data_IF_269621896182
#
_entry.id   IF_269621896182
#
_cell.length_a   1.000
_cell.length_b   1.000
_cell.length_c   1.000
_cell.angle_alpha   90.00
_cell.angle_beta   90.00
_cell.angle_gamma   90.00
#
_symmetry.space_group_name_H-M   'P 1'
#
loop_
_entity.id
_entity.type
_entity.pdbx_description
1 polymer ?
#
# COMPACT_ATOMS: atom_id res chain seq x y z
N UNK A 1 5.85 -13.76 1.06
CA UNK A 1 5.42 -14.07 2.53
C UNK A 1 4.10 -14.87 1.31
N UNK A 2 3.62 -16.37 2.33
CA UNK A 2 2.92 -16.96 1.87
C UNK A 2 1.50 -16.70 2.05
N UNK A 3 0.51 -17.14 1.72
CA UNK A 3 -1.03 -16.47 2.02
C UNK A 3 -1.41 -17.35 3.25
N UNK A 4 -0.59 -18.14 3.78
CA UNK A 4 -1.05 -18.89 5.09
C UNK A 4 0.04 -17.87 6.21
N UNK A 5 1.12 -16.86 5.96
CA UNK A 5 1.61 -15.60 6.85
C UNK A 5 0.29 -14.52 6.85
N UNK A 6 -0.06 -14.45 6.33
CA UNK A 6 -1.14 -12.72 5.89
C UNK A 6 -2.55 -13.50 6.97
N UNK A 7 -2.65 -14.56 6.81
CA UNK A 7 -3.78 -15.36 7.67
C UNK A 7 -3.28 -15.14 8.91
N UNK A 8 -2.49 -15.48 9.66
CA UNK A 8 -2.20 -15.54 11.14
C UNK A 8 -1.93 -14.29 11.37
N UNK A 9 -1.31 -13.39 10.57
CA UNK A 9 -0.86 -12.39 10.62
C UNK A 9 -2.88 -11.00 11.21
N UNK A 10 -3.21 -11.30 10.13
CA UNK A 10 -4.77 -11.08 10.46
C UNK A 10 -5.57 -11.67 11.75
N UNK A 11 -5.26 -12.84 12.15
CA UNK A 11 -5.93 -13.43 13.72
C UNK A 11 -5.11 -12.85 14.60
N UNK A 12 -3.73 -12.68 13.91
CA UNK A 12 -3.22 -11.60 15.63
C UNK A 12 -3.77 -10.78 15.71
N UNK A 13 -3.74 -9.73 14.92
CA UNK A 13 -3.73 -7.84 14.88
C UNK A 13 -5.43 -7.76 14.68
N UNK A 14 -6.32 -8.33 14.56
CA UNK A 14 -7.72 -7.73 14.82
C UNK A 14 -8.20 -8.01 15.27
N UNK A 15 -7.88 -9.16 16.82
CA UNK A 15 -8.79 -8.79 17.86
C UNK A 15 -7.74 -7.33 19.00
N UNK A 16 -6.97 -7.38 18.82
CA UNK A 16 -6.16 -5.68 18.89
C UNK A 16 -7.21 -4.50 18.52
N UNK A 17 -7.57 -4.66 17.53
CA UNK A 17 -8.67 -3.35 17.41
C UNK A 17 -10.16 -3.40 18.11
N UNK A 18 -10.67 -4.32 18.16
CA UNK A 18 -11.37 -5.09 19.40
C UNK A 18 -11.97 -4.16 19.91
N UNK A 19 -10.27 -4.30 20.62
CA UNK A 19 -9.78 -3.49 22.30
C UNK A 19 -9.97 -1.88 22.23
N UNK A 20 -9.82 -1.42 20.99
CA UNK A 20 -9.35 -0.13 21.37
C UNK A 20 -11.10 1.11 20.98
N UNK A 21 -11.98 0.06 21.94
CA UNK A 21 -13.66 1.30 21.93
C UNK A 21 -13.07 1.03 23.38
N UNK A 22 -12.48 0.49 24.45
CA UNK A 22 -12.59 1.21 25.63
C UNK A 22 -11.81 2.72 26.10
N UNK A 23 -12.09 3.57 27.16
CA UNK A 23 -11.97 4.49 27.13
C UNK A 23 -10.00 4.63 26.96
N UNK A 24 -9.28 5.28 26.17
CA UNK A 24 -8.21 5.18 26.33
C UNK A 24 -7.37 5.84 26.99
N UNK A 25 -6.29 5.36 27.67
CA UNK A 25 -5.39 6.01 28.62
C UNK A 25 -4.52 6.45 27.33
N UNK A 26 -3.30 7.35 27.61
CA UNK A 26 -2.86 8.23 26.79
C UNK A 26 -1.75 7.18 26.23
N UNK A 27 -1.60 7.04 25.44
CA UNK A 27 -0.54 5.96 24.66
C UNK A 27 -0.94 4.92 23.68
N UNK A 28 -2.20 4.90 23.68
CA UNK A 28 -3.16 3.61 23.32
C UNK A 28 -3.34 4.23 21.82
N UNK A 29 -3.68 5.40 21.51
CA UNK A 29 -4.12 5.57 20.04
C UNK A 29 -2.88 5.39 18.60
N UNK A 30 -1.81 5.40 19.49
CA UNK A 30 -0.71 4.99 18.30
C UNK A 30 -0.95 3.51 18.20
N UNK A 31 -1.31 2.58 18.56
CA UNK A 31 -1.86 1.07 18.38
C UNK A 31 -2.63 0.97 17.69
N UNK A 32 -3.65 1.93 17.22
CA UNK A 32 -5.19 1.36 16.19
C UNK A 32 -4.16 1.62 14.78
N UNK A 33 -3.49 3.18 14.70
CA UNK A 33 -2.75 2.90 13.33
C UNK A 33 -1.75 2.25 13.20
N UNK A 34 -1.03 1.89 14.04
CA UNK A 34 -0.26 1.10 13.44
C UNK A 34 -0.70 -0.47 13.13
N UNK A 35 -1.47 -0.69 14.05
CA UNK A 35 -2.78 -2.17 13.47
C UNK A 35 -3.13 -1.99 12.08
N UNK A 36 -4.01 -1.13 11.72
CA UNK A 36 -4.39 -0.99 10.83
C UNK A 36 -3.13 -0.81 9.64
N UNK A 37 -2.14 -0.17 9.70
CA UNK A 37 -1.31 -0.09 8.88
C UNK A 37 -0.88 -0.83 8.63
N UNK A 38 -0.38 -2.05 9.75
CA UNK A 38 0.01 -3.44 9.31
C UNK A 38 -0.93 -4.25 8.47
N UNK A 39 -2.13 -3.93 8.82
CA UNK A 39 -3.19 -5.03 7.95
C UNK A 39 -3.16 -4.60 6.70
N UNK A 40 -3.56 -3.16 5.88
CA UNK A 40 -3.39 -2.70 5.39
C UNK A 40 -2.36 -3.04 4.70
N UNK A 41 -1.20 -3.02 4.98
CA UNK A 41 0.25 -3.19 4.19
C UNK A 41 0.75 -4.69 3.68
N UNK A 42 0.13 -5.66 5.04
CA UNK A 42 -0.43 -7.29 4.62
C UNK A 42 -1.49 -7.70 3.65
N UNK A 43 -2.45 -6.67 3.75
CA UNK A 43 -3.82 -7.13 2.30
C UNK A 43 -3.31 -6.19 1.25
N UNK A 44 -2.63 -5.88 0.87
CA UNK A 44 -1.99 -4.93 -0.13
C UNK A 44 -0.81 -5.88 -0.69
N UNK A 45 0.18 -6.16 0.30
CA UNK A 45 0.93 -7.62 -0.95
C UNK A 45 0.39 -9.09 -1.18
N UNK A 46 -0.81 -9.39 -0.37
CA UNK A 46 -1.89 -10.53 -0.79
C UNK A 46 -2.80 -10.06 -1.57
N UNK A 47 -3.22 -8.92 -1.73
CA UNK A 47 -4.47 -8.81 -2.75
C UNK A 47 -5.69 -8.79 -2.27
N UNK A 48 -5.46 -8.89 -0.88
CA UNK A 48 -6.73 -9.10 -0.10
C UNK A 48 -7.75 -8.35 0.12
N UNK A 49 -8.91 -8.28 -1.28
CA UNK A 49 -9.55 -6.90 -0.84
C UNK A 49 -10.47 -6.64 -0.39
N UNK A 50 -11.33 -7.74 0.60
CA UNK A 50 -11.97 -7.54 1.70
C UNK A 50 -11.41 -7.04 2.83
N UNK A 51 -10.18 -7.81 3.02
CA UNK A 51 -9.04 -6.78 3.86
C UNK A 51 -9.21 -5.35 3.98
N UNK A 52 -8.23 -4.95 2.50
CA UNK A 52 -8.64 -3.83 1.85
C UNK A 52 -9.55 -2.93 2.08
N UNK A 53 -10.79 -3.41 1.18
CA UNK A 53 -12.52 -2.66 1.66
C UNK A 53 -12.84 -2.02 2.89
N UNK A 54 -12.50 -2.83 4.11
CA UNK A 54 -12.19 -2.63 5.72
C UNK A 54 -11.54 -1.85 6.29
N UNK A 55 -10.49 -2.08 6.15
CA UNK A 55 -8.88 -1.39 7.05
C UNK A 55 -8.76 -0.04 6.29
N UNK A 56 -8.67 0.26 5.08
CA UNK A 56 -7.72 1.09 4.38
C UNK A 56 -8.58 2.33 4.25
N UNK A 57 -10.00 2.20 4.16
CA UNK A 57 -11.01 3.53 4.46
C UNK A 57 -10.55 3.94 6.55
N UNK A 58 -10.54 2.92 7.05
CA UNK A 58 -10.45 3.53 8.32
C UNK A 58 -8.91 4.17 8.91
N UNK A 59 -8.06 3.37 7.77
CA UNK A 59 -6.77 4.24 7.78
C UNK A 59 -6.28 5.10 7.66
N UNK A 60 -7.37 5.49 6.43
CA UNK A 60 -7.35 7.03 5.88
C UNK A 60 -8.37 8.26 7.13
N UNK A 61 -9.32 7.72 7.35
CA UNK A 61 -9.95 8.73 8.44
C UNK A 61 -9.45 8.95 9.58
N UNK A 62 -8.28 7.75 10.07
CA UNK A 62 -7.53 7.80 11.78
C UNK A 62 -6.30 9.01 11.08
N UNK A 63 -5.52 8.61 9.99
CA UNK A 63 -4.95 9.36 9.37
C UNK A 63 -4.93 11.05 9.30
N UNK A 64 -6.05 11.28 8.33
CA UNK A 64 -6.58 12.70 8.11
C UNK A 64 -7.06 12.98 9.97
N UNK A 65 -7.94 12.65 10.83
CA UNK A 65 -7.82 13.35 11.87
C UNK A 65 -6.76 13.69 12.68
N UNK A 66 -5.62 12.78 12.66
CA UNK A 66 -4.49 13.04 13.65
C UNK A 66 -3.20 13.67 12.82
N UNK A 67 -3.50 14.16 11.21
CA UNK A 67 -2.60 14.48 10.45
C UNK A 67 -1.51 13.77 10.09
N UNK A 68 -1.70 12.58 10.41
CA UNK A 68 -0.39 11.26 9.98
C UNK A 68 -0.58 11.51 8.48
N UNK A 69 0.76 12.09 7.80
CA UNK A 69 0.75 11.87 6.26
C UNK A 69 1.29 10.73 6.13
N UNK A 70 2.71 10.08 6.66
CA UNK A 70 2.57 8.83 5.99
C UNK A 70 1.90 7.69 6.24
N UNK A 71 1.14 7.55 7.00
CA UNK A 71 -0.23 6.69 7.24
C UNK A 71 -1.39 6.86 6.08
N UNK A 72 -1.23 8.28 5.62
CA UNK A 72 -2.45 8.96 4.94
C UNK A 72 -1.71 8.20 3.28
N UNK A 73 -0.74 8.13 3.46
CA UNK A 73 -0.20 7.67 2.02
C UNK A 73 0.02 6.47 2.07
N UNK A 74 -0.30 5.75 2.84
CA UNK A 74 -0.26 4.35 2.81
C UNK A 74 -1.52 3.95 2.28
N UNK A 75 -2.50 4.33 3.46
CA UNK A 75 -3.81 4.47 3.23
C UNK A 75 -4.22 4.63 1.68
N UNK A 76 -3.86 5.54 1.02
CA UNK A 76 -4.44 5.98 -0.78
C UNK A 76 -3.82 4.88 -1.49
N UNK A 77 -2.86 4.88 -0.95
CA UNK A 77 -2.33 3.06 -2.07
C UNK A 77 -2.94 1.90 -2.07
N UNK A 78 -3.58 1.57 -0.85
CA UNK A 78 -4.09 0.56 -0.41
C UNK A 78 -5.68 0.61 -1.10
N UNK A 79 -6.36 1.48 -0.67
CA UNK A 79 -7.43 2.25 -1.74
C UNK A 79 -7.37 1.92 -3.08
N UNK A 80 -6.19 2.50 -3.36
CA UNK A 80 -5.85 2.52 -5.42
C UNK A 80 -5.75 1.07 -5.65
N UNK A 81 -4.99 0.28 -4.42
CA UNK A 81 -4.93 -1.69 -5.26
C UNK A 81 -6.61 -1.80 -4.97
N UNK A 82 -7.37 -1.29 -3.70
CA UNK A 82 -8.33 -1.76 -3.77
C UNK A 82 -9.85 -1.90 -5.10
N UNK A 83 -9.03 -0.10 -5.66
CA UNK A 83 -10.07 -0.15 -6.52
C UNK A 83 -9.49 -0.83 -7.80
N UNK A 84 -8.45 -0.80 -8.19
CA UNK A 84 -7.70 -1.89 -9.09
C UNK A 84 -8.51 -2.83 -9.18
N UNK A 85 -8.73 -3.84 -8.10
CA UNK A 85 -9.20 -5.36 -7.72
C UNK A 85 -10.39 -5.35 -8.35
N UNK A 86 -11.07 -3.96 -7.86
CA UNK A 86 -12.84 -3.93 -8.30
C UNK A 86 -13.00 -3.94 -9.21
N UNK A 87 -11.80 -3.15 -10.10
CA UNK A 87 -11.62 -2.96 -11.88
C UNK A 87 -12.12 -1.19 -12.20
N UNK A 88 -12.34 -0.54 -10.60
CA UNK A 88 -12.48 1.06 -10.61
C UNK A 88 -11.40 1.48 -10.94
N UNK A 89 -10.69 1.70 -12.58
CA UNK A 89 -9.37 1.86 -12.81
C UNK A 89 -9.22 3.71 -12.81
N UNK A 90 -10.13 4.43 -12.75
CA UNK A 90 -9.85 5.69 -12.92
C UNK A 90 -9.64 6.29 -10.89
N UNK A 91 -10.48 5.72 -10.16
CA UNK A 91 -10.45 5.54 -8.72
C UNK A 91 -9.18 5.57 -8.45
N UNK A 92 -8.32 4.14 -9.04
CA UNK A 92 -7.49 3.31 -8.65
C UNK A 92 -6.41 4.78 -9.00
N UNK A 93 -6.48 5.31 -10.03
CA UNK A 93 -5.45 6.03 -10.23
C UNK A 93 -5.17 7.24 -9.37
N UNK A 94 -6.63 7.95 -9.64
CA UNK A 94 -7.01 8.60 -8.27
C UNK A 94 -6.09 8.81 -6.83
N UNK A 95 -6.38 7.13 -6.55
CA UNK A 95 -5.62 7.21 -5.21
C UNK A 95 -4.20 7.04 -5.17
N UNK A 96 -3.61 6.54 -6.27
CA UNK A 96 -2.34 6.05 -6.48
C UNK A 96 -1.87 7.38 -7.00
N UNK A 97 -1.99 8.44 -7.43
CA UNK A 97 -1.09 9.16 -7.50
C UNK A 97 -1.12 10.27 -5.74
N UNK A 98 -2.48 10.27 -5.23
CA UNK A 98 -2.05 11.15 -4.04
C UNK A 98 -1.50 10.19 -2.99
N UNK A 99 -1.02 9.27 -2.86
CA UNK A 99 0.11 8.25 -2.76
C UNK A 99 1.32 8.68 -2.90
N UNK A 100 1.42 9.04 -3.85
CA UNK A 100 2.87 8.76 -5.23
C UNK A 100 3.43 10.89 -4.58
N UNK A 101 2.27 11.54 -4.72
CA UNK A 101 2.25 12.92 -4.21
C UNK A 101 3.07 13.17 -2.82
N UNK A 102 2.28 12.48 -2.20
CA UNK A 102 2.46 12.61 -0.57
C UNK A 102 3.82 11.81 -0.08
N UNK A 103 4.13 10.63 -0.56
CA UNK A 103 5.82 10.01 -0.60
C UNK A 103 6.32 10.84 -1.18
N UNK A 104 6.62 11.38 -2.32
CA UNK A 104 7.49 12.08 -2.93
C UNK A 104 7.95 13.63 -2.01
N UNK A 105 6.99 14.31 -1.93
CA UNK A 105 6.68 15.54 -0.50
C UNK A 105 7.81 14.95 0.23
N UNK A 106 7.25 13.76 1.27
CA UNK A 106 7.98 13.45 2.16
C UNK A 106 9.44 12.28 2.00
N UNK A 107 9.94 12.59 1.02
CA UNK A 107 11.19 11.99 0.13
C UNK A 107 11.03 10.38 1.24
N UNK A 108 10.38 10.28 0.57
CA UNK A 108 9.92 8.60 1.02
C UNK A 108 10.30 7.70 0.15
N UNK A 109 11.38 7.73 -0.23
CA UNK A 109 12.02 6.34 -1.98
C UNK A 109 11.61 5.45 -2.08
N UNK A 110 11.57 4.26 -0.67
CA UNK A 110 11.25 3.42 -0.38
C UNK A 110 9.73 2.95 -0.93
N UNK A 111 8.88 4.04 0.07
CA UNK A 111 7.28 3.90 -0.18
C UNK A 111 6.53 4.66 -1.80
N UNK A 112 7.51 5.45 -2.14
CA UNK A 112 7.70 5.56 -3.77
C UNK A 112 8.14 5.16 -5.15
N UNK A 113 9.17 3.99 -4.48
CA UNK A 113 9.15 2.66 -4.88
C UNK A 113 8.07 1.40 -5.09
N UNK A 114 7.57 1.66 -4.09
CA UNK A 114 6.61 0.57 -3.93
C UNK A 114 5.27 1.24 -4.52
N UNK A 115 4.64 2.36 -4.27
CA UNK A 115 3.62 2.97 -5.28
C UNK A 115 4.10 3.39 -6.84
N UNK A 116 5.14 3.11 -6.99
CA UNK A 116 5.27 3.18 -8.82
C UNK A 116 5.07 1.79 -9.01
N UNK A 117 5.19 0.40 -8.72
CA UNK A 117 5.00 -0.64 -8.53
C UNK A 117 3.74 -0.67 -8.73
N UNK A 118 2.53 -0.49 -8.02
CA UNK A 118 1.10 -0.61 -7.69
C UNK A 118 0.55 0.54 -9.35
N UNK A 119 1.32 1.26 -9.95
CA UNK A 119 0.88 2.18 -10.92
C UNK A 119 1.12 1.19 -12.18
N UNK A 120 2.50 0.73 -12.38
CA UNK A 120 2.73 -0.07 -13.27
C UNK A 120 1.71 -1.64 -12.72
N UNK A 121 1.04 -1.94 -12.04
CA UNK A 121 0.18 -3.28 -12.24
C UNK A 121 -0.78 -2.47 -12.64
N UNK A 122 -1.43 -1.28 -12.20
CA UNK A 122 -2.67 -0.70 -12.75
C UNK A 122 -2.50 -0.31 -14.58
N UNK A 123 -1.53 0.17 -15.43
CA UNK A 123 -1.34 -0.14 -16.28
C UNK A 123 -1.78 -1.23 -17.12
N UNK A 124 -0.95 -2.16 -16.48
CA UNK A 124 -0.87 -3.76 -16.67
C UNK A 124 -2.48 -3.73 -17.27
N UNK A 125 -3.23 -3.79 -16.22
CA UNK A 125 -4.58 -3.86 -15.99
C UNK A 125 -5.71 -2.83 -17.37
N UNK A 126 -4.82 -1.97 -17.75
CA UNK A 126 -5.42 -1.11 -18.51
C UNK A 126 -4.84 -1.83 -20.05
N UNK A 127 -3.84 -2.46 -20.32
CA UNK A 127 -2.96 -3.21 -21.00
C UNK A 127 -1.89 -2.21 -22.50
N UNK A 128 -2.03 -1.17 -20.86
CA UNK A 128 -1.11 0.11 -21.55
C UNK A 128 0.66 -0.35 -20.92
N UNK A 129 1.26 -1.43 -21.61
CA UNK A 129 2.44 -2.03 -21.62
C UNK A 129 3.32 -0.94 -21.37
N UNK A 130 3.54 -0.13 -22.03
CA UNK A 130 4.20 0.51 -22.20
C UNK A 130 4.84 2.05 -21.04
N UNK A 131 3.26 2.36 -20.46
CA UNK A 131 3.17 2.86 -18.86
C UNK A 131 3.65 2.15 -17.95
N UNK A 132 3.32 0.67 -18.03
CA UNK A 132 3.86 0.08 -17.24
C UNK A 132 5.06 -0.24 -16.87
N UNK A 133 6.20 -0.48 -18.23
CA UNK A 133 7.35 -0.30 -18.08
C UNK A 133 8.13 0.57 -17.36
N UNK A 134 7.64 1.97 -17.97
CA UNK A 134 8.10 3.12 -17.32
C UNK A 134 7.59 3.10 -15.82
N UNK A 135 7.04 3.02 -15.34
CA UNK A 135 6.80 2.91 -13.74
C UNK A 135 7.68 2.08 -13.42
N UNK A 136 7.40 0.47 -13.75
CA UNK A 136 8.26 -0.23 -13.43
C UNK A 136 9.93 -0.21 -13.10
N UNK A 137 10.36 0.92 -14.21
CA UNK A 137 11.71 1.49 -14.36
C UNK A 137 11.75 2.39 -13.63
N UNK A 138 11.34 3.13 -13.45
CA UNK A 138 11.34 4.35 -11.99
C UNK A 138 11.90 3.60 -10.83
N UNK A 139 10.59 2.60 -10.76
CA UNK A 139 10.49 2.14 -9.12
C UNK A 139 11.86 0.97 -9.02
N UNK A 140 11.98 0.40 -10.11
CA UNK A 140 13.56 -0.62 -9.91
C UNK A 140 14.27 0.67 -9.38
N UNK A 141 14.78 1.92 -10.25
CA UNK A 141 15.81 2.83 -9.94
C UNK A 141 15.81 3.44 -8.50
N UNK A 142 14.26 3.27 -8.12
CA UNK A 142 14.35 4.26 -6.70
C UNK A 142 14.41 2.92 -5.55
N UNK A 143 14.38 1.86 -5.88
CA UNK A 143 15.24 0.66 -4.72
C UNK A 143 16.32 0.42 -4.97
N UNK A 144 17.26 0.37 -6.28
CA UNK A 144 18.20 0.17 -6.22
C UNK A 144 19.75 1.57 -5.92
N UNK A 145 18.47 2.74 -5.40
CA UNK A 145 19.01 3.69 -4.89
C UNK A 145 19.52 4.10 -3.91
N UNK A 146 18.25 3.34 -2.71
CA UNK A 146 18.26 2.46 -1.40
C UNK A 146 18.76 1.55 -0.76
N UNK A 147 19.97 0.74 -2.06
CA UNK A 147 20.64 -0.91 -1.35
C UNK A 147 18.96 -1.66 -1.49
N UNK A 148 17.37 -1.83 -1.54
CA UNK A 148 16.34 -2.14 -1.48
C UNK A 148 16.43 -3.83 -2.29
N UNK A 149 17.84 -4.53 -2.03
CA UNK A 149 17.78 -5.30 -3.12
C UNK A 149 16.37 -6.47 -3.39
N UNK A 150 15.75 -6.92 -2.18
CA UNK A 150 14.33 -7.57 -2.47
C UNK A 150 13.72 -7.24 -3.14
N UNK A 151 13.12 -5.65 -2.96
CA UNK A 151 12.16 -4.81 -3.97
C UNK A 151 12.59 -4.83 -5.01
N UNK A 152 14.11 -4.51 -5.51
CA UNK A 152 14.43 -4.28 -6.65
C UNK A 152 14.86 -5.76 -7.46
N UNK A 153 14.95 -6.79 -6.75
CA UNK A 153 14.75 -8.23 -7.70
C UNK A 153 13.52 -8.37 -7.90
N UNK A 154 12.18 -8.23 -7.41
CA UNK A 154 11.13 -8.59 -7.42
C UNK A 154 10.28 -7.76 -8.70
N UNK A 155 11.15 -6.13 -9.10
CA UNK A 155 10.68 -5.25 -9.67
C UNK A 155 11.79 -5.99 -11.40
N UNK A 156 12.87 -6.24 -10.77
CA UNK A 156 13.29 -6.59 -12.22
C UNK A 156 12.33 -7.88 -12.96
N UNK A 157 11.64 -8.81 -11.92
CA UNK A 157 11.27 -10.11 -11.88
C UNK A 157 9.95 -9.65 -13.27
N UNK A 158 9.06 -8.58 -12.71
CA UNK A 158 8.02 -7.87 -13.30
C UNK A 158 8.12 -7.24 -14.17
N UNK A 159 9.01 -6.64 -14.85
CA UNK A 159 9.63 -6.21 -15.96
C UNK A 159 10.16 -7.48 -16.95
N UNK A 160 10.94 -8.35 -16.09
CA UNK A 160 11.04 -9.08 -17.24
C UNK A 160 9.95 -10.11 -18.04
N UNK A 161 8.75 -10.03 -16.60
CA UNK A 161 7.84 -10.86 -17.21
C UNK A 161 6.30 -10.05 -18.69
N UNK A 162 7.02 -9.09 -18.39
CA UNK A 162 6.25 -7.90 -19.40
C UNK A 162 7.06 -7.61 -20.81
N UNK A 163 8.15 -7.73 -21.05
CA UNK A 163 9.36 -7.77 -21.98
C UNK A 163 9.18 -8.45 -22.93
#
# INVERSE_FOLDING_TARGET
>A
MAQGEFALLRESLEPALQLSGQPIQRGTMAHEHTVCMMLVEAATMARDEAVLGRYAPKLEELAKRDGHLPYLGIAHRALGVAHRLAGELAEAEARLKQALELFQGMQAGWQVGRTLRELAELDLARSDRAAALGHFGRALEAFEALGAAPDAERTRQALAAIL
#
